data_IF_017311287041
#
_entry.id   IF_017311287041
#
_cell.length_a   1.000
_cell.length_b   1.000
_cell.length_c   1.000
_cell.angle_alpha   90.00
_cell.angle_beta   90.00
_cell.angle_gamma   90.00
#
_symmetry.space_group_name_H-M   'P 1'
#
loop_
_entity.id
_entity.type
_entity.pdbx_description
1 polymer ?
#
# COMPACT_ATOMS: atom_id res chain seq x y z
N UNK A 1 -21.93 0.39 40.25
CA UNK A 1 -21.00 0.09 39.39
C UNK A 1 -21.76 -0.45 38.35
N UNK A 2 -21.60 0.50 37.15
CA UNK A 2 -22.45 0.17 36.20
C UNK A 2 -21.29 -1.19 35.47
N UNK A 3 -22.15 -1.87 35.00
CA UNK A 3 -21.68 -3.46 34.36
C UNK A 3 -21.42 -3.27 33.51
N UNK A 4 -19.47 -3.62 33.29
CA UNK A 4 -18.82 -3.38 31.96
C UNK A 4 -19.55 -4.70 30.99
N UNK A 5 -20.03 -3.33 29.80
CA UNK A 5 -20.14 -4.67 28.53
C UNK A 5 -19.52 -5.84 27.87
N UNK A 6 -19.83 -6.96 28.25
CA UNK A 6 -19.27 -8.18 27.71
C UNK A 6 -19.46 -7.81 26.32
N UNK A 7 -18.41 -8.47 25.45
CA UNK A 7 -18.22 -8.33 23.81
C UNK A 7 -17.77 -10.21 23.49
N UNK A 8 -18.28 -10.54 22.83
CA UNK A 8 -17.92 -11.94 22.66
C UNK A 8 -17.04 -11.84 20.55
N UNK A 9 -15.97 -12.46 20.85
CA UNK A 9 -15.23 -12.13 19.63
C UNK A 9 -14.71 -13.65 19.44
N UNK A 10 -15.19 -13.45 18.18
CA UNK A 10 -14.97 -14.61 16.96
C UNK A 10 -13.29 -14.17 16.18
N UNK A 11 -12.35 -15.55 16.13
CA UNK A 11 -11.19 -15.19 15.19
C UNK A 11 -11.68 -15.87 13.75
N UNK A 12 -11.46 -15.97 13.17
CA UNK A 12 -11.61 -16.47 11.51
C UNK A 12 -10.36 -16.32 10.80
N UNK A 13 -9.31 -17.40 10.94
CA UNK A 13 -8.08 -17.65 10.09
C UNK A 13 -6.68 -17.47 11.18
N UNK A 14 -6.14 -18.66 11.58
CA UNK A 14 -5.15 -18.55 12.51
C UNK A 14 -3.92 -18.99 11.45
N UNK A 15 -3.84 -18.20 10.90
CA UNK A 15 -2.20 -18.10 10.70
C UNK A 15 -1.28 -17.46 11.09
N UNK A 16 -0.16 -16.35 11.07
CA UNK A 16 0.93 -15.99 11.61
C UNK A 16 0.13 -14.73 12.53
N UNK A 17 -0.49 -14.18 11.85
CA UNK A 17 -1.20 -13.23 12.76
C UNK A 17 -2.32 -13.58 13.80
N UNK A 18 -3.00 -14.40 12.75
CA UNK A 18 -4.13 -14.84 14.17
C UNK A 18 -3.81 -15.63 15.09
N UNK A 19 -2.79 -16.07 15.16
CA UNK A 19 -2.37 -16.61 16.63
C UNK A 19 -1.91 -16.00 17.50
N UNK A 20 -0.99 -15.06 16.87
CA UNK A 20 -0.44 -14.11 17.58
C UNK A 20 -1.08 -12.93 18.04
N UNK A 21 -2.47 -12.93 17.37
CA UNK A 21 -3.30 -11.82 18.15
C UNK A 21 -4.02 -12.97 19.04
N UNK A 22 -4.45 -13.67 18.64
CA UNK A 22 -5.00 -14.89 20.15
C UNK A 22 -4.21 -14.54 21.13
N UNK A 23 -3.32 -14.69 21.31
CA UNK A 23 -2.45 -14.98 22.56
C UNK A 23 -2.18 -13.47 22.77
N UNK A 24 -1.73 -12.47 21.79
CA UNK A 24 -1.91 -11.45 22.58
C UNK A 24 -3.44 -10.85 23.42
N UNK A 25 -4.27 -10.85 22.73
CA UNK A 25 -5.57 -10.79 23.52
C UNK A 25 -6.07 -11.81 24.80
N UNK A 26 -5.70 -12.45 24.76
CA UNK A 26 -5.64 -13.07 25.87
C UNK A 26 -4.35 -12.75 27.65
N UNK A 27 -3.46 -12.53 26.69
CA UNK A 27 -2.35 -12.25 27.73
C UNK A 27 -2.63 -10.89 28.08
N UNK A 28 -3.25 -9.68 27.41
CA UNK A 28 -3.30 -8.61 27.31
C UNK A 28 -5.06 -7.98 28.38
N UNK A 29 -5.58 -9.37 28.32
CA UNK A 29 -7.15 -9.15 28.50
C UNK A 29 -7.54 -7.78 29.57
N UNK A 30 -6.98 -7.69 30.42
CA UNK A 30 -7.49 -6.86 31.25
C UNK A 30 -6.88 -5.69 31.24
N UNK A 31 -5.99 -5.49 30.48
CA UNK A 31 -5.05 -4.04 30.35
C UNK A 31 -5.77 -3.48 28.53
N UNK A 32 -6.67 -3.86 28.21
CA UNK A 32 -7.51 -3.91 26.76
C UNK A 32 -8.78 -3.13 27.28
N UNK A 33 -9.46 -3.97 28.40
CA UNK A 33 -10.75 -4.26 28.92
C UNK A 33 -10.85 -3.14 29.58
N UNK A 34 -9.80 -2.62 30.58
CA UNK A 34 -9.42 -0.91 31.76
C UNK A 34 -9.78 -0.39 30.67
N UNK A 35 -8.97 0.08 29.45
CA UNK A 35 -8.57 0.55 28.72
C UNK A 35 -10.05 1.25 27.65
N UNK A 36 -10.63 0.51 27.64
CA UNK A 36 -11.98 0.02 27.03
C UNK A 36 -13.49 0.19 27.83
N UNK A 37 -13.11 0.39 28.94
CA UNK A 37 -13.97 0.09 30.25
C UNK A 37 -15.26 -0.95 29.78
N UNK A 38 -14.84 -1.94 28.87
CA UNK A 38 -15.64 -2.72 28.54
C UNK A 38 -14.95 -4.29 28.94
N UNK A 39 -15.73 -5.27 28.66
CA UNK A 39 -15.21 -6.58 28.37
C UNK A 39 -14.77 -7.39 27.63
N UNK A 40 -14.45 -8.36 26.88
CA UNK A 40 -14.33 -9.23 25.69
C UNK A 40 -13.81 -10.66 26.44
N UNK A 41 -14.47 -11.75 25.47
CA UNK A 41 -13.78 -13.18 25.79
C UNK A 41 -13.51 -13.51 24.24
N UNK A 42 -12.78 -13.94 24.05
CA UNK A 42 -12.36 -15.32 22.41
C UNK A 42 -13.46 -16.08 22.64
N UNK A 43 -14.69 -16.32 21.76
CA UNK A 43 -15.45 -17.39 22.25
C UNK A 43 -15.63 -18.57 21.14
N UNK A 44 -14.97 -17.81 20.08
CA UNK A 44 -14.58 -18.81 18.62
C UNK A 44 -13.29 -18.72 18.02
N UNK A 45 -12.81 -19.88 17.58
CA UNK A 45 -11.67 -19.98 16.62
C UNK A 45 -11.95 -20.65 15.18
N UNK A 46 -11.67 -20.31 14.45
CA UNK A 46 -11.80 -21.36 12.93
C UNK A 46 -10.71 -20.92 11.87
N UNK A 47 -10.13 -22.15 11.80
CA UNK A 47 -9.92 -22.47 10.09
C UNK A 47 -9.63 -23.73 9.44
N UNK A 48 -9.13 -23.62 8.00
CA UNK A 48 -9.00 -24.25 7.26
C UNK A 48 -8.74 -25.69 7.66
N UNK A 49 -7.72 -25.94 8.33
CA UNK A 49 -7.27 -26.96 8.59
C UNK A 49 -7.20 -27.25 10.48
N UNK A 50 -7.95 -28.23 11.11
CA UNK A 50 -7.63 -28.46 12.84
C UNK A 50 -6.26 -28.94 12.93
N UNK A 51 -5.66 -29.79 12.61
CA UNK A 51 -4.37 -30.32 12.95
C UNK A 51 -3.38 -29.70 12.07
N UNK A 52 -3.42 -28.46 12.11
CA UNK A 52 -2.23 -27.62 11.71
C UNK A 52 -1.77 -27.32 13.24
N UNK A 53 -0.66 -27.91 13.46
CA UNK A 53 0.27 -27.41 14.88
C UNK A 53 -0.13 -26.12 15.00
N UNK A 54 -0.16 -25.38 16.30
CA UNK A 54 -0.06 -23.68 16.51
C UNK A 54 0.68 -23.64 17.99
N UNK A 55 1.22 -22.32 17.59
CA UNK A 55 1.85 -21.82 18.95
C UNK A 55 0.34 -21.21 20.08
N UNK A 56 -0.77 -21.85 19.78
CA UNK A 56 -1.78 -21.09 20.40
C UNK A 56 -2.40 -22.37 21.37
N UNK A 57 -2.97 -22.12 22.93
CA UNK A 57 -3.59 -22.94 23.53
C UNK A 57 -5.77 -22.41 23.09
N UNK A 58 -6.23 -23.51 22.94
CA UNK A 58 -7.80 -22.94 23.09
C UNK A 58 -8.37 -24.35 23.58
N UNK A 59 -9.58 -24.12 24.22
CA UNK A 59 -10.72 -25.00 24.54
C UNK A 59 -10.80 -26.45 23.75
N UNK A 60 -11.35 -27.07 23.41
CA UNK A 60 -12.37 -28.11 22.29
C UNK A 60 -13.44 -27.42 22.10
N UNK A 61 -14.07 -26.71 22.60
CA UNK A 61 -15.41 -25.66 22.54
C UNK A 61 -15.42 -24.35 22.40
N UNK A 62 -14.49 -23.65 22.24
CA UNK A 62 -13.86 -22.35 21.38
C UNK A 62 -13.61 -23.17 19.79
N UNK A 63 -13.61 -24.18 19.20
CA UNK A 63 -13.04 -24.67 18.16
C UNK A 63 -14.11 -24.80 17.09
N UNK A 64 -14.40 -24.38 15.81
CA UNK A 64 -15.80 -23.99 14.64
C UNK A 64 -14.91 -24.58 13.28
N UNK A 65 -15.38 -26.21 13.01
CA UNK A 65 -14.70 -26.56 12.04
C UNK A 65 -15.42 -25.81 10.56
N UNK A 66 -16.81 -24.71 10.46
CA UNK A 66 -17.17 -24.13 9.77
C UNK A 66 -17.67 -22.82 9.85
N UNK A 67 -17.25 -21.55 9.84
CA UNK A 67 -17.76 -20.39 10.19
C UNK A 67 -18.72 -20.28 9.83
N UNK A 68 -19.43 -20.59 9.47
CA UNK A 68 -21.15 -20.46 8.80
C UNK A 68 -21.62 -20.65 10.26
N UNK A 69 -21.05 -21.55 11.28
CA UNK A 69 -21.78 -21.70 12.05
C UNK A 69 -21.79 -20.82 13.28
N UNK A 70 -20.61 -19.73 13.00
CA UNK A 70 -20.31 -18.51 13.98
C UNK A 70 -20.99 -17.14 13.11
N UNK A 71 -21.64 -17.38 12.13
CA UNK A 71 -22.80 -16.48 11.67
C UNK A 71 -24.05 -16.18 12.19
N UNK A 72 -24.36 -17.49 12.41
CA UNK A 72 -25.65 -17.77 12.85
C UNK A 72 -25.82 -17.79 14.25
N UNK A 73 -24.45 -17.56 14.97
CA UNK A 73 -24.73 -17.29 16.82
C UNK A 73 -24.96 -15.93 17.07
N UNK A 74 -26.37 -15.67 17.84
CA UNK A 74 -26.59 -14.37 18.30
C UNK A 74 -25.81 -13.80 19.21
N UNK A 75 -24.94 -14.54 20.19
CA UNK A 75 -23.76 -14.46 21.32
C UNK A 75 -22.80 -13.82 20.45
N UNK A 76 -22.40 -13.91 19.19
CA UNK A 76 -20.97 -13.39 18.72
C UNK A 76 -21.49 -12.14 18.39
N UNK A 77 -20.63 -10.81 18.97
CA UNK A 77 -20.69 -9.87 18.56
C UNK A 77 -19.73 -9.11 17.91
N UNK A 78 -18.68 -9.35 17.40
CA UNK A 78 -17.64 -9.35 16.56
C UNK A 78 -16.42 -10.16 15.62
N UNK A 79 -16.00 -10.41 14.80
CA UNK A 79 -15.85 -11.50 13.95
C UNK A 79 -14.26 -10.38 13.57
N UNK A 80 -13.83 -11.15 13.42
CA UNK A 80 -11.76 -10.97 12.76
C UNK A 80 -11.46 -11.61 11.90
N UNK A 81 -11.97 -11.17 10.76
CA UNK A 81 -11.32 -12.00 9.82
C UNK A 81 -9.71 -11.86 9.41
N UNK A 82 -9.29 -12.97 9.26
CA UNK A 82 -7.83 -12.94 8.91
C UNK A 82 -7.29 -14.06 7.98
N UNK A 83 -8.73 -14.04 7.14
CA UNK A 83 -8.05 -15.76 5.75
C UNK A 83 -7.81 -14.99 4.72
N UNK A 84 -7.68 -13.83 4.13
CA UNK A 84 -7.20 -13.26 3.36
C UNK A 84 -7.84 -13.25 1.85
N UNK A 85 -7.42 -12.74 0.68
CA UNK A 85 -8.17 -13.26 -0.37
C UNK A 85 -9.43 -11.78 -0.63
N UNK A 86 -9.70 -11.73 -1.94
CA UNK A 86 -10.70 -10.80 -2.63
C UNK A 86 -12.03 -11.55 -2.64
N UNK A 87 -12.08 -13.24 -2.78
CA UNK A 87 -13.36 -14.01 -3.49
C UNK A 87 -13.36 -14.91 -1.88
N UNK A 88 -13.94 -16.30 -2.26
CA UNK A 88 -13.88 -17.80 -1.29
C UNK A 88 -15.05 -17.39 0.22
N UNK A 89 -14.02 -17.80 0.73
CA UNK A 89 -14.24 -17.65 1.98
C UNK A 89 -14.34 -16.58 3.23
N UNK A 90 -13.38 -15.40 3.00
CA UNK A 90 -13.27 -14.12 3.38
C UNK A 90 -14.39 -13.29 2.89
N UNK A 91 -14.47 -13.57 1.37
CA UNK A 91 -16.09 -12.48 1.07
C UNK A 91 -17.38 -13.35 1.70
N UNK A 92 -17.25 -14.37 1.66
CA UNK A 92 -18.40 -15.10 2.51
C UNK A 92 -18.49 -14.59 3.86
N UNK A 93 -18.08 -14.67 4.74
CA UNK A 93 -17.67 -14.49 6.11
C UNK A 93 -18.00 -13.09 6.37
N UNK A 94 -17.31 -12.21 5.80
CA UNK A 94 -17.19 -10.73 5.90
C UNK A 94 -18.81 -10.11 5.63
N UNK A 95 -19.29 -10.49 4.28
CA UNK A 95 -20.93 -10.06 3.76
C UNK A 95 -21.84 -10.80 4.66
N UNK A 96 -21.27 -12.10 5.23
CA UNK A 96 -22.71 -12.63 5.94
C UNK A 96 -22.47 -11.97 7.42
N UNK A 97 -21.46 -11.91 8.19
CA UNK A 97 -21.53 -11.07 9.38
C UNK A 97 -21.98 -9.70 9.41
N UNK A 98 -21.75 -8.88 8.54
CA UNK A 98 -22.58 -8.06 8.11
C UNK A 98 -23.99 -7.74 8.30
N UNK A 99 -24.53 -9.03 7.28
CA UNK A 99 -25.81 -9.16 7.22
C UNK A 99 -26.39 -9.04 8.47
N UNK A 100 -25.51 -10.23 9.48
CA UNK A 100 -26.00 -10.65 10.66
C UNK A 100 -25.86 -9.99 11.51
N UNK A 101 -25.77 -8.24 11.55
CA UNK A 101 -25.59 -7.54 12.19
C UNK A 101 -24.17 -7.30 13.39
N UNK A 102 -23.07 -8.26 13.12
CA UNK A 102 -21.83 -8.25 13.58
C UNK A 102 -20.68 -7.21 12.89
N UNK A 103 -20.18 -6.72 14.21
CA UNK A 103 -18.80 -6.02 13.74
C UNK A 103 -18.16 -6.81 13.26
N UNK A 104 -17.00 -6.08 12.32
CA UNK A 104 -15.76 -6.89 11.39
C UNK A 104 -14.67 -6.09 11.94
N UNK A 105 -13.86 -6.74 12.10
CA UNK A 105 -12.13 -6.48 11.77
C UNK A 105 -11.40 -7.25 10.94
N UNK A 106 -10.89 -6.45 9.95
CA UNK A 106 -9.98 -7.62 9.08
C UNK A 106 -9.09 -6.46 8.23
N UNK A 107 -7.94 -7.24 8.18
CA UNK A 107 -6.77 -7.24 7.07
C UNK A 107 -6.69 -6.95 6.09
N UNK A 108 -7.64 -7.95 5.64
CA UNK A 108 -7.57 -7.95 3.94
C UNK A 108 -7.74 -6.75 2.87
N UNK A 109 -6.91 -6.06 2.47
CA UNK A 109 -6.72 -5.08 1.68
C UNK A 109 -7.73 -5.61 0.45
N UNK A 110 -7.34 -6.44 0.10
CA UNK A 110 -7.83 -7.26 -1.39
C UNK A 110 -9.49 -7.03 -1.90
N UNK A 111 -9.97 -7.51 -0.29
CA UNK A 111 -11.44 -7.90 -0.13
C UNK A 111 -11.80 -6.03 0.17
N UNK A 112 -10.90 -4.81 0.79
CA UNK A 112 -11.48 -3.73 0.93
C UNK A 112 -11.50 -3.26 -0.59
N UNK A 113 -10.72 -3.21 -1.11
CA UNK A 113 -10.08 -2.20 -2.27
C UNK A 113 -11.05 -2.61 -3.39
N UNK A 114 -12.10 -4.22 -3.12
CA UNK A 114 -12.37 -4.71 -4.27
C UNK A 114 -14.30 -4.88 -4.18
N UNK A 115 -14.65 -4.28 -2.96
CA UNK A 115 -15.93 -4.54 -2.66
C UNK A 115 -16.50 -3.43 -0.72
N UNK A 116 -15.11 -2.53 -1.03
CA UNK A 116 -15.39 -1.90 0.27
C UNK A 116 -16.74 -1.07 0.69
N UNK A 117 -16.91 -0.66 -0.68
CA UNK A 117 -18.52 0.74 -1.08
C UNK A 117 -19.66 -0.57 -0.59
N UNK A 118 -19.41 -1.75 -1.12
CA UNK A 118 -20.70 -2.42 -0.89
C UNK A 118 -20.87 -3.10 0.67
N UNK A 119 -19.35 -3.19 1.08
CA UNK A 119 -19.50 -3.64 2.42
C UNK A 119 -19.77 -2.37 3.67
N UNK A 120 -19.28 -1.74 3.16
CA UNK A 120 -19.62 -0.51 4.21
C UNK A 120 -21.31 0.01 3.92
N UNK A 121 -22.27 -0.14 2.48
CA UNK A 121 -23.72 0.11 2.66
C UNK A 121 -23.94 -1.01 3.63
N UNK A 122 -23.56 -2.19 3.50
CA UNK A 122 -24.75 -3.18 4.89
C UNK A 122 -24.25 -2.95 5.82
N UNK A 123 -22.74 -2.56 6.48
CA UNK A 123 -22.36 -2.20 8.28
C UNK A 123 -23.05 -0.65 8.24
N UNK A 124 -23.29 0.11 7.39
CA UNK A 124 -24.24 1.38 7.82
C UNK A 124 -25.73 0.85 8.05
N UNK A 125 -26.62 0.29 6.92
CA UNK A 125 -27.56 -0.39 7.27
C UNK A 125 -27.94 -1.38 8.83
N UNK A 126 -27.06 -1.64 8.93
CA UNK A 126 -27.51 -2.67 10.10
C UNK A 126 -26.35 -2.42 11.59
N UNK A 127 -26.00 -0.96 11.15
CA UNK A 127 -25.38 -0.17 11.95
C UNK A 127 -24.46 -0.97 13.01
N UNK A 128 -23.59 -1.49 12.42
CA UNK A 128 -22.44 -2.01 12.98
C UNK A 128 -20.99 -1.62 12.26
N UNK A 129 -19.91 -2.20 12.92
CA UNK A 129 -18.83 -1.06 12.52
C UNK A 129 -18.25 -2.42 11.49
N UNK A 130 -17.10 -2.09 10.29
CA UNK A 130 -16.87 -2.28 9.43
C UNK A 130 -15.03 -1.79 9.93
N UNK A 131 -14.12 -2.09 10.37
CA UNK A 131 -12.92 -1.84 10.64
C UNK A 131 -11.94 -2.24 9.77
N UNK A 132 -10.83 -1.66 9.41
CA UNK A 132 -9.83 -2.36 8.53
C UNK A 132 -8.34 -1.82 8.68
N UNK A 133 -8.25 -0.91 9.67
CA UNK A 133 -6.86 -0.14 9.99
C UNK A 133 -5.45 -0.80 9.42
N UNK A 134 -5.41 -2.50 10.03
CA UNK A 134 -4.75 -3.82 9.72
C UNK A 134 -4.71 -3.98 8.31
N UNK A 135 -5.45 -3.65 7.10
CA UNK A 135 -5.62 -3.70 5.38
C UNK A 135 -4.28 -2.52 4.93
N UNK A 136 -3.68 -1.59 5.89
CA UNK A 136 -3.20 -0.66 5.13
C UNK A 136 -1.78 -0.34 6.11
N UNK A 137 -0.79 -0.44 5.55
CA UNK A 137 0.70 0.01 6.12
C UNK A 137 0.46 -0.71 7.91
N UNK A 138 -0.02 -1.97 7.85
CA UNK A 138 0.15 -2.33 9.07
C UNK A 138 0.08 -1.80 10.69
N UNK A 139 1.17 -1.53 10.95
CA UNK A 139 1.75 -0.66 12.38
C UNK A 139 1.73 0.83 12.49
N UNK A 140 1.21 1.34 11.16
CA UNK A 140 1.08 3.02 10.50
C UNK A 140 -0.25 3.18 10.62
N UNK A 141 -0.79 4.06 11.48
CA UNK A 141 -2.15 4.11 12.24
C UNK A 141 -3.26 5.23 11.01
N UNK A 142 -3.08 4.98 9.91
CA UNK A 142 -2.99 5.77 8.71
C UNK A 142 -4.45 6.37 8.55
N UNK A 143 -5.58 4.78 8.23
CA UNK A 143 -7.12 4.87 8.17
C UNK A 143 -7.67 5.49 9.21
N UNK A 144 -7.37 5.33 10.62
CA UNK A 144 -7.75 6.18 11.84
C UNK A 144 -7.38 7.34 11.93
N UNK A 145 -6.26 8.19 11.45
CA UNK A 145 -5.48 9.25 11.27
C UNK A 145 -6.65 10.32 10.55
N UNK A 146 -6.80 9.67 9.46
CA UNK A 146 -7.77 10.50 8.20
C UNK A 146 -9.21 10.28 8.81
N UNK A 147 -9.52 9.31 9.59
CA UNK A 147 -10.66 9.15 10.13
C UNK A 147 -11.58 10.21 11.17
N UNK A 148 -10.48 10.31 11.86
CA UNK A 148 -10.60 10.88 13.17
C UNK A 148 -9.56 11.97 13.44
N UNK A 149 -8.14 11.76 13.52
CA UNK A 149 -7.07 12.74 13.82
C UNK A 149 -6.91 14.07 12.80
N UNK A 150 -7.34 13.83 11.40
CA UNK A 150 -7.13 14.75 10.44
C UNK A 150 -8.84 15.52 9.95
N UNK A 151 -9.78 14.53 10.15
CA UNK A 151 -11.28 14.74 10.36
C UNK A 151 -11.56 16.31 9.74
N UNK A 152 -10.63 17.56 10.19
CA UNK A 152 -11.26 18.85 9.59
C UNK A 152 -10.49 19.47 8.88
N UNK A 153 -9.47 18.47 7.94
CA UNK A 153 -8.97 18.79 7.00
C UNK A 153 -9.17 18.58 5.71
N UNK A 154 -9.48 19.08 4.72
CA UNK A 154 -9.85 19.06 3.28
C UNK A 154 -8.14 18.58 2.72
N UNK A 155 -8.15 16.54 2.45
CA UNK A 155 -7.11 16.46 1.98
C UNK A 155 -7.10 16.18 0.45
N UNK A 156 -5.79 16.96 -0.33
CA UNK A 156 -6.39 17.08 -1.63
C UNK A 156 -4.58 16.28 -2.29
N UNK A 157 -4.07 15.22 -1.57
CA UNK A 157 -2.67 14.51 -1.72
C UNK A 157 -2.57 13.72 -0.95
N UNK A 158 -2.28 12.31 -1.25
CA UNK A 158 -2.03 11.02 -0.01
C UNK A 158 -1.33 10.45 -1.15
N UNK A 159 0.62 9.97 -0.38
CA UNK A 159 1.35 9.32 -1.08
C UNK A 159 2.57 8.60 -0.11
N UNK A 160 2.85 7.76 -0.32
CA UNK A 160 4.01 6.97 0.30
C UNK A 160 4.70 5.94 -0.24
N UNK A 161 5.40 5.15 0.84
CA UNK A 161 6.02 4.27 0.53
C UNK A 161 5.29 2.94 1.65
N UNK A 162 4.24 2.02 0.81
CA UNK A 162 3.37 1.10 1.55
C UNK A 162 3.58 -0.01 1.12
N UNK A 163 4.74 -0.35 0.53
CA UNK A 163 5.49 -1.92 0.90
C UNK A 163 6.29 -1.74 1.70
N UNK A 164 6.78 -2.96 2.59
CA UNK A 164 8.06 -3.08 2.67
C UNK A 164 9.09 -3.60 2.38
N UNK A 165 8.61 -4.78 1.24
CA UNK A 165 9.49 -5.86 0.48
C UNK A 165 10.13 -4.91 -0.42
N UNK A 166 9.22 -4.30 -1.13
CA UNK A 166 10.11 -3.50 -2.30
C UNK A 166 10.66 -2.50 -1.73
N UNK A 167 10.48 -1.66 -0.46
CA UNK A 167 11.45 -0.94 -0.25
C UNK A 167 12.41 -1.58 0.33
N UNK A 168 12.57 -2.92 0.98
CA UNK A 168 13.80 -3.48 1.54
C UNK A 168 14.65 -3.68 0.18
N UNK A 169 14.27 -4.30 -1.21
CA UNK A 169 15.02 -4.85 -1.74
C UNK A 169 15.73 -3.41 -2.44
N UNK A 170 14.87 -2.41 -2.83
CA UNK A 170 15.32 -0.75 -3.44
C UNK A 170 16.50 -0.13 -2.65
N UNK A 171 16.11 -0.56 -1.05
CA UNK A 171 17.09 0.29 -0.33
C UNK A 171 18.52 -1.01 0.00
N UNK A 172 18.15 -2.03 0.14
CA UNK A 172 19.41 -2.99 0.06
C UNK A 172 19.95 -2.80 -1.34
N UNK A 173 19.86 -2.97 -2.60
CA UNK A 173 20.55 -2.66 -3.97
C UNK A 173 21.27 -1.34 -4.29
N UNK A 174 20.89 -0.44 -3.19
CA UNK A 174 21.22 1.05 -3.24
C UNK A 174 22.77 1.37 -2.25
N UNK A 175 22.27 0.57 -1.29
CA UNK A 175 23.77 0.49 0.17
C UNK A 175 24.55 -0.56 -0.02
N UNK A 176 23.87 -2.11 -0.80
CA UNK A 176 25.25 -3.05 -0.68
C UNK A 176 25.65 -2.92 -2.33
N UNK A 177 24.99 -2.51 -3.25
CA UNK A 177 25.23 -2.68 -4.65
C UNK A 177 24.90 -4.07 -4.96
N UNK A 178 23.65 -4.77 -4.74
CA UNK A 178 23.11 -5.70 -5.10
C UNK A 178 22.52 -5.92 -6.02
N UNK A 179 22.54 -7.10 -6.30
CA UNK A 179 21.32 -7.19 -8.21
C UNK A 179 19.84 -7.58 -7.04
N UNK A 180 19.18 -7.09 -8.01
CA UNK A 180 17.88 -7.32 -8.10
C UNK A 180 17.25 -8.98 -7.53
N UNK A 181 18.10 -10.01 -8.14
CA UNK A 181 17.83 -11.40 -7.93
C UNK A 181 18.42 -11.75 -6.64
N UNK A 182 19.51 -10.61 -6.25
CA UNK A 182 20.42 -11.65 -5.01
C UNK A 182 19.32 -10.51 -3.74
N UNK A 183 18.81 -9.67 -3.97
CA UNK A 183 18.33 -8.56 -3.04
C UNK A 183 17.07 -9.64 -2.43
N UNK A 184 16.26 -10.05 -3.31
CA UNK A 184 14.88 -10.77 -3.41
C UNK A 184 15.06 -11.77 -3.08
N UNK A 185 16.20 -12.90 -3.01
CA UNK A 185 16.23 -14.11 -2.84
C UNK A 185 16.84 -13.85 -0.93
N UNK A 186 17.48 -12.44 -0.44
CA UNK A 186 17.71 -12.58 0.96
C UNK A 186 16.71 -11.77 1.70
N UNK A 187 15.61 -11.30 0.59
CA UNK A 187 14.27 -10.80 1.49
C UNK A 187 13.26 -12.10 1.50
N UNK A 188 13.38 -12.75 0.87
CA UNK A 188 12.81 -14.29 0.83
C UNK A 188 13.09 -14.87 2.92
N UNK A 189 14.83 -14.91 2.35
CA UNK A 189 15.16 -16.15 3.52
C UNK A 189 14.97 -15.03 4.88
N UNK A 190 14.88 -13.98 4.77
CA UNK A 190 14.62 -13.44 6.10
C UNK A 190 13.43 -13.25 6.59
N UNK A 191 12.06 -13.70 5.58
CA UNK A 191 10.88 -13.55 5.87
C UNK A 191 10.36 -12.23 5.65
N UNK A 192 10.79 -11.50 4.73
CA UNK A 192 10.37 -10.03 4.51
C UNK A 192 9.91 -10.11 3.51
N UNK A 193 9.67 -11.45 2.53
CA UNK A 193 9.12 -11.34 1.62
C UNK A 193 8.18 -13.03 1.47
N UNK A 194 7.13 -13.35 1.12
CA UNK A 194 6.88 -14.72 0.86
C UNK A 194 7.51 -15.54 -0.54
N UNK A 195 7.32 -16.56 -0.59
CA UNK A 195 8.01 -17.44 -1.65
C UNK A 195 7.48 -17.38 -2.86
N UNK A 196 6.22 -16.21 -3.47
CA UNK A 196 5.94 -15.63 -4.42
C UNK A 196 5.51 -14.09 -4.02
N UNK A 197 6.73 -13.34 -4.42
CA UNK A 197 6.69 -12.08 -3.96
C UNK A 197 6.15 -11.23 -5.35
N UNK A 198 5.32 -11.41 -6.55
CA UNK A 198 4.79 -10.92 -7.53
C UNK A 198 4.07 -10.10 -7.10
N UNK A 199 3.15 -9.56 -6.13
CA UNK A 199 2.27 -8.54 -5.93
C UNK A 199 2.93 -7.75 -5.34
N UNK A 200 3.85 -8.03 -4.44
CA UNK A 200 4.88 -6.51 -4.22
C UNK A 200 6.03 -5.92 -5.12
N UNK A 201 6.63 -6.98 -6.12
CA UNK A 201 7.44 -6.05 -6.88
C UNK A 201 6.62 -5.72 -8.22
N UNK A 202 5.57 -6.02 -8.42
CA UNK A 202 4.54 -5.77 -9.68
C UNK A 202 3.81 -3.98 -9.18
N UNK A 203 3.89 -4.02 -7.72
CA UNK A 203 3.08 -2.70 -7.47
C UNK A 203 1.38 -3.26 -7.17
N UNK A 204 0.81 -4.27 -7.07
CA UNK A 204 -0.27 -4.83 -6.80
C UNK A 204 -0.71 -4.51 -5.46
N UNK A 205 0.22 -4.83 -4.38
CA UNK A 205 0.06 -4.49 -3.16
C UNK A 205 -0.27 -3.17 -2.79
N UNK A 206 1.05 -2.86 -3.32
CA UNK A 206 0.55 -0.46 -2.95
C UNK A 206 -0.52 -0.54 -3.81
N UNK A 207 -1.11 -0.86 -5.07
CA UNK A 207 -2.26 -0.21 -5.96
C UNK A 207 -3.68 -0.53 -5.04
N UNK A 208 -3.41 -1.57 -4.39
CA UNK A 208 -4.83 -1.83 -3.36
C UNK A 208 -5.17 -0.81 -1.84
N UNK A 209 -3.83 -1.06 -1.07
CA UNK A 209 -3.61 0.24 -0.39
C UNK A 209 -3.74 1.43 -0.70
N UNK A 210 -3.31 2.15 -2.00
CA UNK A 210 -4.03 3.48 -2.62
C UNK A 210 -5.08 3.89 -3.02
N UNK A 211 -5.91 2.66 -3.71
CA UNK A 211 -7.20 2.84 -3.50
C UNK A 211 -8.45 2.95 -2.25
N UNK A 212 -8.03 2.18 -1.49
CA UNK A 212 -8.39 2.32 -0.37
C UNK A 212 -8.37 4.07 0.53
N UNK A 213 -6.78 4.04 0.24
CA UNK A 213 -6.67 5.36 1.48
C UNK A 213 -6.99 6.44 0.30
N UNK A 214 -7.16 6.70 -1.10
CA UNK A 214 -7.85 7.77 -1.98
C UNK A 214 -9.39 7.55 -1.54
N UNK A 215 -9.94 6.60 -1.48
CA UNK A 215 -11.38 6.66 -1.22
C UNK A 215 -11.74 7.58 0.46
N UNK A 216 -10.79 7.15 1.22
CA UNK A 216 -10.35 7.55 2.91
C UNK A 216 -10.72 9.22 2.30
N UNK A 217 -9.55 9.63 1.83
CA UNK A 217 -8.76 11.29 1.88
C UNK A 217 -10.13 11.78 1.18
N UNK A 218 -10.90 11.27 0.17
CA UNK A 218 -11.09 12.64 -0.63
C UNK A 218 -13.04 12.06 -0.44
N UNK A 219 -13.31 11.09 0.10
CA UNK A 219 -14.05 11.26 0.92
C UNK A 219 -15.11 10.68 -0.42
N UNK A 220 -14.65 9.67 -1.34
CA UNK A 220 -14.81 9.30 -2.53
C UNK A 220 -15.69 7.42 -2.86
N UNK A 221 -16.48 7.02 -3.57
CA UNK A 221 -16.41 5.88 -4.03
C UNK A 221 -14.87 5.15 -4.32
N UNK A 222 -14.64 3.82 -3.93
CA UNK A 222 -13.54 3.50 -4.40
C UNK A 222 -13.11 3.68 -6.17
N UNK A 223 -12.49 4.08 -6.47
CA UNK A 223 -11.47 4.33 -7.77
C UNK A 223 -11.08 3.13 -8.35
N UNK A 224 -11.97 2.30 -9.03
CA UNK A 224 -10.68 0.99 -9.97
C UNK A 224 -9.60 1.20 -10.62
N UNK A 225 -9.65 2.42 -11.48
CA UNK A 225 -8.29 2.87 -12.39
C UNK A 225 -7.20 3.38 -11.52
N UNK A 226 -6.34 2.60 -12.02
CA UNK A 226 -4.77 3.24 -11.47
C UNK A 226 -3.84 2.41 -12.40
N UNK A 227 -3.13 3.61 -12.48
CA UNK A 227 -1.43 3.47 -13.17
C UNK A 227 -0.46 2.53 -12.64
N UNK A 228 -0.41 1.35 -12.69
CA UNK A 228 0.79 0.53 -11.99
C UNK A 228 2.18 0.15 -13.12
N UNK A 229 3.59 0.57 -12.03
CA UNK A 229 4.77 0.32 -12.63
C UNK A 229 5.33 -0.35 -11.84
N UNK A 230 5.45 -1.89 -11.57
CA UNK A 230 6.86 -2.44 -10.64
C UNK A 230 7.96 -2.06 -10.60
N UNK A 231 9.28 -3.09 -9.67
CA UNK A 231 10.52 -2.85 -9.67
C UNK A 231 11.15 -3.68 -10.16
N UNK A 232 10.70 -4.72 -10.31
CA UNK A 232 11.40 -5.68 -11.35
C UNK A 232 12.38 -5.46 -12.50
N UNK A 233 12.72 -4.25 -12.98
CA UNK A 233 13.28 -4.00 -14.31
C UNK A 233 14.01 -2.53 -13.82
N UNK A 234 14.25 -2.29 -12.40
CA UNK A 234 15.42 -1.57 -11.93
C UNK A 234 16.03 -2.47 -12.08
N UNK A 235 17.58 -2.13 -12.31
CA UNK A 235 18.90 -2.62 -12.00
C UNK A 235 20.29 -1.89 -11.14
N UNK A 236 21.00 -2.34 -11.33
CA UNK A 236 22.25 -1.82 -10.54
C UNK A 236 22.86 0.02 -10.97
N UNK A 237 22.68 -0.43 -12.34
CA UNK A 237 22.99 1.24 -13.06
C UNK A 237 22.21 2.11 -12.67
N UNK A 238 20.52 1.59 -12.56
CA UNK A 238 19.51 2.91 -12.27
C UNK A 238 19.97 3.61 -10.72
N UNK A 239 20.10 2.45 -9.69
CA UNK A 239 20.61 3.05 -8.32
C UNK A 239 21.57 3.43 -8.15
N UNK A 240 23.02 3.38 -9.19
CA UNK A 240 23.87 3.90 -8.78
C UNK A 240 24.43 5.52 -9.61
N UNK A 241 23.20 5.63 -10.76
CA UNK A 241 23.05 6.85 -11.11
C UNK A 241 21.82 7.81 -10.50
N UNK A 242 20.53 7.24 -10.08
CA UNK A 242 20.27 7.86 -8.74
C UNK A 242 21.33 8.07 -7.93
N UNK A 243 22.18 7.67 -7.28
CA UNK A 243 22.87 8.35 -6.38
C UNK A 243 23.89 9.18 -6.44
N UNK A 244 24.26 9.42 -7.76
CA UNK A 244 24.97 10.36 -8.13
C UNK A 244 24.50 11.31 -8.77
N UNK A 245 23.28 11.20 -8.57
CA UNK A 245 22.64 12.45 -9.47
C UNK A 245 21.78 12.83 -7.91
N UNK A 246 22.18 12.41 -6.32
CA UNK A 246 21.25 12.62 -5.48
C UNK A 246 20.17 12.40 -5.05
N UNK A 247 19.44 11.44 -5.60
CA UNK A 247 18.35 10.33 -5.13
C UNK A 247 18.33 9.24 -4.86
N UNK A 248 16.99 8.72 -4.32
CA UNK A 248 17.40 7.58 -4.13
C UNK A 248 16.20 6.93 -4.74
N UNK A 249 15.64 5.52 -5.09
CA UNK A 249 14.58 5.01 -5.85
C UNK A 249 14.14 4.45 -4.82
N UNK A 250 12.30 4.77 -4.42
CA UNK A 250 11.42 4.00 -3.72
C UNK A 250 10.48 3.88 -5.10
N UNK A 251 9.40 2.64 -4.71
CA UNK A 251 8.22 2.40 -4.92
C UNK A 251 7.17 3.35 -4.17
N UNK A 252 6.74 4.31 -5.05
CA UNK A 252 5.80 4.82 -4.12
C UNK A 252 4.25 4.67 -4.79
N UNK A 253 3.28 4.75 -3.86
CA UNK A 253 1.77 5.25 -4.21
C UNK A 253 1.75 6.36 -3.76
N UNK A 254 0.88 6.97 -5.02
CA UNK A 254 0.22 8.59 -4.77
C UNK A 254 -1.31 8.15 -5.60
N UNK A 255 -2.34 9.19 -4.58
CA UNK A 255 -3.49 9.53 -5.10
C UNK A 255 -3.65 11.00 -4.79
N UNK A 256 -4.16 11.78 -5.85
CA UNK A 256 -3.95 13.06 -6.13
C UNK A 256 -5.38 13.69 -6.40
N UNK A 257 -6.28 14.51 -5.87
CA UNK A 257 -7.40 15.43 -6.85
C UNK A 257 -7.08 16.84 -7.36
N UNK A 258 -6.84 16.67 -8.52
CA UNK A 258 -6.89 17.79 -9.45
C UNK A 258 -8.08 17.95 -10.34
N UNK A 259 -8.80 19.20 -10.25
CA UNK A 259 -9.31 19.58 -11.05
C UNK A 259 -10.74 18.38 -11.61
N UNK A 260 -11.06 18.41 -10.24
CA UNK A 260 -12.28 17.48 -9.92
C UNK A 260 -11.99 16.08 -10.62
N UNK A 261 -10.74 15.53 -10.46
CA UNK A 261 -10.30 14.30 -11.21
C UNK A 261 -9.82 13.45 -10.19
N UNK A 262 -9.57 12.56 -9.93
CA UNK A 262 -8.61 11.45 -9.20
C UNK A 262 -7.53 10.51 -9.79
N UNK A 263 -6.25 11.17 -9.59
CA UNK A 263 -5.05 10.55 -10.02
C UNK A 263 -4.94 9.57 -8.84
N UNK A 264 -4.31 8.21 -9.98
CA UNK A 264 -4.32 7.19 -8.87
C UNK A 264 -2.70 6.83 -9.80
N UNK A 265 -1.56 6.58 -9.06
CA UNK A 265 -0.33 5.67 -9.86
C UNK A 265 0.36 4.87 -8.81
N UNK A 266 1.17 4.15 -8.89
CA UNK A 266 2.25 3.17 -8.52
C UNK A 266 3.31 3.40 -9.44
N UNK A 267 4.88 3.55 -8.98
CA UNK A 267 5.90 3.35 -9.78
C UNK A 267 7.44 3.08 -9.00
N UNK A 268 7.87 3.39 -9.86
CA UNK A 268 9.32 3.38 -9.25
C UNK A 268 9.69 5.05 -9.19
N UNK A 269 9.82 5.51 -8.09
CA UNK A 269 10.35 7.04 -8.21
C UNK A 269 11.36 7.02 -7.81
N UNK A 270 11.92 8.44 -8.35
CA UNK A 270 13.05 9.43 -7.45
C UNK A 270 12.82 10.64 -7.06
N UNK A 271 13.59 10.26 -5.55
CA UNK A 271 13.42 10.93 -4.66
C UNK A 271 14.68 11.52 -4.01
N UNK A 272 14.47 13.11 -3.80
CA UNK A 272 15.92 13.81 -3.69
C UNK A 272 16.27 13.02 -1.96
N UNK A 273 17.57 12.65 -1.99
CA UNK A 273 18.03 12.21 -0.63
C UNK A 273 17.53 13.13 0.74
N UNK A 274 17.78 14.69 0.46
CA UNK A 274 17.49 15.15 1.56
C UNK A 274 15.78 15.23 1.72
N UNK A 275 15.20 14.67 0.92
CA UNK A 275 13.47 14.73 1.35
C UNK A 275 13.59 13.54 2.61
N UNK A 276 12.59 13.74 3.27
CA UNK A 276 12.36 12.64 4.92
C UNK A 276 12.26 11.69 3.65
N UNK A 277 11.05 10.76 3.00
CA UNK A 277 10.92 9.93 2.53
C UNK A 277 11.85 9.18 1.81
N UNK A 278 13.25 10.11 1.34
CA UNK A 278 14.62 9.24 1.02
C UNK A 278 15.10 8.17 2.35
N UNK A 279 15.08 8.82 3.39
CA UNK A 279 15.40 8.36 4.71
C UNK A 279 14.76 7.10 5.15
N UNK A 280 13.26 6.57 4.54
CA UNK A 280 12.85 5.60 4.69
C UNK A 280 13.25 4.12 4.53
N UNK A 281 13.71 3.20 4.89
CA UNK A 281 14.48 2.00 4.57
C UNK A 281 14.02 1.03 5.14
N UNK A 282 14.42 -0.12 4.42
CA UNK A 282 14.41 -1.52 4.49
C UNK A 282 12.79 -1.94 4.94
N UNK A 283 12.28 -2.08 5.93
CA UNK A 283 10.59 -2.65 5.73
C UNK A 283 9.49 -1.76 6.30
N UNK A 284 10.13 -0.55 6.33
CA UNK A 284 9.58 0.58 6.75
C UNK A 284 8.20 0.88 6.24
N UNK A 285 7.28 1.38 6.31
CA UNK A 285 6.73 1.80 5.49
C UNK A 285 5.92 3.46 5.61
N UNK A 286 5.71 4.40 5.29
CA UNK A 286 5.63 5.78 5.31
C UNK A 286 4.34 6.86 4.47
N UNK A 287 3.57 7.37 5.05
CA UNK A 287 2.28 7.83 4.27
C UNK A 287 2.42 9.75 4.62
N UNK A 288 2.30 10.31 3.53
CA UNK A 288 2.31 11.46 3.80
C UNK A 288 0.79 11.69 3.53
N UNK A 289 0.26 12.47 3.94
CA UNK A 289 -1.17 13.13 3.92
C UNK A 289 -0.47 14.77 3.67
N UNK A 290 -1.38 15.12 2.72
CA UNK A 290 -1.28 16.54 2.37
C UNK A 290 -2.52 17.17 2.13
N UNK A 291 -2.60 18.51 3.10
CA UNK A 291 -4.06 19.00 3.17
C UNK A 291 -4.34 20.61 3.89
N UNK A 292 -5.07 20.94 3.74
CA UNK A 292 -5.68 22.35 4.32
C UNK A 292 -6.56 22.23 5.81
N UNK A 293 -5.93 22.72 7.09
CA UNK A 293 -4.93 23.71 7.04
C UNK A 293 -3.63 22.31 7.90
N UNK A 294 -3.89 21.15 7.45
CA UNK A 294 -2.80 20.65 8.24
C UNK A 294 -1.43 20.80 7.28
N UNK A 295 -1.78 21.36 6.19
CA UNK A 295 -0.11 21.38 5.57
C UNK A 295 0.32 19.73 5.19
N UNK A 296 1.54 19.47 5.62
CA UNK A 296 1.93 18.16 5.39
C UNK A 296 1.72 16.96 6.58
N UNK A 297 1.47 16.61 6.52
CA UNK A 297 1.59 15.12 8.00
C UNK A 297 2.02 14.21 7.17
N UNK A 298 3.30 13.44 7.83
CA UNK A 298 3.99 12.03 7.65
C UNK A 298 4.12 11.38 9.05
N UNK A 299 3.44 9.90 8.66
CA UNK A 299 3.33 8.49 9.66
C UNK A 299 3.99 7.69 9.31
N UNK A 300 4.78 7.42 10.03
CA UNK A 300 5.93 6.02 9.71
C UNK A 300 5.79 4.89 10.45
N UNK A 301 6.13 3.71 10.26
CA UNK A 301 6.03 2.60 10.81
C UNK A 301 6.48 1.37 10.25
N UNK A 302 6.37 0.22 10.85
CA UNK A 302 6.79 -1.41 10.44
C UNK A 302 5.01 -1.74 9.64
N UNK A 303 5.32 -1.43 8.20
CA UNK A 303 4.19 -1.67 7.39
C UNK A 303 3.49 -3.50 7.47
N UNK A 304 4.25 -4.35 8.02
CA UNK A 304 3.62 -5.63 8.16
C UNK A 304 4.45 -6.48 9.46
N UNK A 305 3.92 -7.74 9.84
CA UNK A 305 4.71 -8.39 10.10
C UNK A 305 3.32 -8.55 11.52
N UNK A 306 3.82 -10.06 12.58
CA UNK A 306 2.25 -10.27 13.40
C UNK A 306 2.27 -9.18 14.48
N UNK A 307 2.81 -8.59 14.86
CA UNK A 307 3.15 -7.52 16.04
C UNK A 307 2.81 -6.29 15.47
N UNK A 308 3.10 -5.37 14.53
CA UNK A 308 2.49 -4.20 13.77
C UNK A 308 1.01 -4.49 13.57
N UNK A 309 1.05 -5.54 12.71
CA UNK A 309 -0.90 -5.79 12.16
C UNK A 309 -1.56 -6.26 13.95
N UNK A 310 -1.01 -6.58 14.33
CA UNK A 310 -1.84 -6.76 15.93
C UNK A 310 -2.28 -5.27 16.37
N UNK A 311 -1.13 -5.05 16.61
CA UNK A 311 -1.75 -3.93 17.14
C UNK A 311 -2.63 -2.67 16.33
N UNK A 312 -2.88 -2.38 14.88
CA UNK A 312 -3.64 -2.09 14.37
C UNK A 312 -4.94 -2.75 14.79
N UNK A 313 -5.19 -4.10 14.34
CA UNK A 313 -6.12 -5.09 15.01
C UNK A 313 -7.26 -4.78 16.50
N UNK A 314 -5.81 -4.94 17.54
CA UNK A 314 -6.41 -4.21 18.69
C UNK A 314 -7.08 -2.98 18.55
N UNK A 315 -6.89 -2.16 18.22
CA UNK A 315 -6.95 -0.91 17.65
C UNK A 315 -8.51 -0.83 17.62
N UNK A 316 -8.59 -1.51 16.29
CA UNK A 316 -10.29 -1.54 15.41
C UNK A 316 -10.66 -2.41 16.85
N UNK A 317 -10.97 -3.35 17.38
CA UNK A 317 -11.47 -4.38 18.45
C UNK A 317 -11.64 -2.93 19.45
N UNK A 318 -10.46 -2.56 20.08
CA UNK A 318 -11.00 -1.69 21.10
C UNK A 318 -11.65 -0.14 20.79
N UNK A 319 -11.58 0.27 19.26
CA UNK A 319 -12.89 1.18 19.05
C UNK A 319 -14.51 0.61 19.16
N UNK A 320 -14.74 -0.75 18.75
CA UNK A 320 -16.09 -1.17 18.84
C UNK A 320 -16.35 -1.71 20.37
N UNK A 321 -15.07 -2.13 21.27
CA UNK A 321 -15.30 -1.79 22.60
C UNK A 321 -15.63 -0.72 23.35
N UNK A 322 -15.43 0.41 22.40
CA UNK A 322 -16.10 1.89 23.22
C UNK A 322 -17.50 1.78 22.86
N UNK A 323 -17.98 1.11 22.17
CA UNK A 323 -19.25 1.63 21.54
C UNK A 323 -19.51 2.22 20.38
N UNK A 324 -18.79 3.25 20.14
CA UNK A 324 -18.88 3.73 18.66
C UNK A 324 -19.44 3.30 17.58
N UNK A 325 -20.44 3.15 16.68
CA UNK A 325 -20.53 3.29 15.03
C UNK A 325 -20.04 4.14 14.56
N UNK A 326 -19.19 4.01 13.94
CA UNK A 326 -18.45 5.05 12.31
C UNK A 326 -19.26 4.21 11.37
N UNK A 327 -19.17 5.60 11.03
CA UNK A 327 -19.15 5.42 8.99
C UNK A 327 -17.23 4.68 8.35
N UNK A 328 -17.51 3.41 7.78
CA UNK A 328 -16.10 2.68 7.24
C UNK A 328 -15.17 3.63 6.53
N UNK A 329 -15.70 4.41 5.89
CA UNK A 329 -15.28 5.08 5.07
C UNK A 329 -14.97 6.67 5.56
N UNK A 330 -15.00 7.08 6.82
CA UNK A 330 -15.38 8.59 7.75
C UNK A 330 -16.76 8.75 7.40
N UNK A 331 -17.30 8.74 5.93
CA UNK A 331 -18.38 9.83 6.26
C UNK A 331 -19.29 8.52 5.57
N UNK A 332 -21.05 9.26 5.94
CA UNK A 332 -21.78 7.96 5.39
C UNK A 332 -21.76 8.48 3.55
N UNK A 333 -22.40 6.89 3.43
CA UNK A 333 -22.02 6.20 2.04
C UNK A 333 -22.78 7.43 0.99
N UNK A 334 -24.35 8.15 1.18
CA UNK A 334 -25.45 9.12 1.05
C UNK A 334 -24.02 10.34 0.82
N UNK A 335 -22.96 10.86 1.31
CA UNK A 335 -22.55 12.07 1.00
C UNK A 335 -20.78 11.34 0.05
N UNK A 336 -21.00 10.58 0.01
CA UNK A 336 -19.29 9.78 -0.91
C UNK A 336 -19.50 10.47 -2.65
N UNK A 337 -18.59 10.98 -3.03
CA UNK A 337 -18.91 11.48 -4.47
C UNK A 337 -18.42 10.43 -4.98
N UNK A 338 -18.38 10.30 -6.75
CA UNK A 338 -18.11 9.49 -7.86
C UNK A 338 -17.28 10.62 -8.14
N UNK A 339 -15.83 10.17 -8.39
CA UNK A 339 -14.89 11.55 -9.52
C UNK A 339 -14.29 10.22 -10.68
N UNK A 340 -14.56 10.93 -11.75
CA UNK A 340 -13.61 10.67 -12.74
C UNK A 340 -12.70 10.04 -12.66
N UNK A 341 -11.33 9.48 -13.06
CA UNK A 341 -9.82 9.30 -13.29
C UNK A 341 -9.74 9.89 -13.75
N UNK A 342 -8.60 10.00 -13.10
CA UNK A 342 -6.98 11.08 -13.92
C UNK A 342 -6.60 9.77 -14.83
N UNK A 343 -5.78 10.29 -16.09
CA UNK A 343 -4.93 9.32 -16.78
C UNK A 343 -3.28 9.91 -16.42
N UNK A 344 -2.32 9.12 -16.35
CA UNK A 344 -1.10 9.75 -15.92
C UNK A 344 -0.48 10.12 -16.60
N UNK A 345 -0.65 10.14 -17.96
CA UNK A 345 -0.23 11.09 -19.05
C UNK A 345 -0.42 12.22 -19.31
N UNK A 346 -1.48 12.80 -18.74
CA UNK A 346 -2.18 14.02 -18.20
C UNK A 346 -1.36 14.96 -17.12
N UNK A 347 -0.60 14.37 -16.29
CA UNK A 347 0.54 14.72 -15.55
C UNK A 347 1.38 15.59 -15.84
N UNK A 348 2.73 16.28 -15.36
CA UNK A 348 3.66 16.51 -15.52
C UNK A 348 4.99 16.24 -14.64
N UNK A 349 5.63 15.52 -15.17
CA UNK A 349 6.83 15.01 -14.21
C UNK A 349 8.29 15.55 -14.67
N UNK A 350 9.83 16.12 -13.84
CA UNK A 350 10.51 15.65 -13.93
C UNK A 350 11.14 14.05 -14.38
N UNK A 351 11.72 13.90 -14.84
CA UNK A 351 12.10 12.85 -15.36
C UNK A 351 13.63 12.11 -15.75
N UNK A 352 14.16 11.00 -15.17
CA UNK A 352 15.34 10.19 -15.57
C UNK A 352 15.18 9.48 -16.41
N UNK A 353 15.72 9.53 -17.33
CA UNK A 353 15.44 8.34 -19.03
C UNK A 353 17.09 8.11 -19.14
N UNK A 354 17.08 6.75 -18.74
CA UNK A 354 18.42 6.02 -19.35
C UNK A 354 17.91 5.44 -20.46
N UNK A 355 19.12 5.24 -21.22
CA UNK A 355 19.76 5.12 -23.01
C UNK A 355 20.80 4.76 -23.10
N UNK A 356 20.30 3.04 -23.63
CA UNK A 356 21.61 1.96 -23.76
C UNK A 356 21.76 2.46 -25.35
N UNK A 357 22.47 2.66 -25.80
CA UNK A 357 23.31 3.06 -27.42
C UNK A 357 24.53 2.88 -27.42
N UNK A 358 24.09 2.34 -28.87
CA UNK A 358 25.67 2.24 -29.94
C UNK A 358 26.69 3.47 -29.85
N UNK A 359 27.68 3.60 -29.25
CA UNK A 359 28.75 4.46 -29.18
C UNK A 359 28.99 4.92 -30.83
N UNK A 360 28.07 5.93 -31.36
CA UNK A 360 28.83 6.31 -32.33
C UNK A 360 28.53 7.71 -32.95
N UNK A 361 28.92 8.70 -34.12
CA UNK A 361 28.75 9.86 -34.01
C UNK A 361 27.78 9.86 -34.28
N UNK A 362 27.05 11.17 -33.83
CA UNK A 362 25.74 12.21 -33.91
C UNK A 362 24.68 11.18 -33.83
N UNK A 363 24.76 10.04 -32.18
CA UNK A 363 23.72 9.77 -31.48
C UNK A 363 23.05 10.75 -30.71
N UNK A 364 23.83 11.34 -29.93
CA UNK A 364 23.67 12.71 -29.02
C UNK A 364 23.23 13.14 -29.43
N UNK A 365 23.45 13.86 -30.72
CA UNK A 365 22.69 15.07 -32.04
C UNK A 365 21.21 14.26 -31.98
N UNK A 366 20.89 13.60 -32.48
CA UNK A 366 19.57 12.93 -33.00
C UNK A 366 18.56 12.40 -31.83
N UNK A 367 19.29 11.96 -30.85
CA UNK A 367 18.26 11.89 -29.46
C UNK A 367 18.50 13.16 -28.88
N UNK A 368 18.91 14.26 -28.82
CA UNK A 368 18.18 15.54 -28.25
C UNK A 368 17.76 16.04 -29.22
N UNK A 369 17.56 16.16 -30.68
CA UNK A 369 16.70 16.40 -31.44
C UNK A 369 15.12 15.77 -31.58
N UNK A 370 15.09 14.56 -31.63
CA UNK A 370 13.81 14.04 -30.81
C UNK A 370 12.95 14.44 -29.49
N UNK A 371 13.84 14.81 -28.48
CA UNK A 371 13.57 15.40 -26.96
C UNK A 371 12.96 16.84 -27.86
N UNK A 372 13.55 17.68 -28.20
CA UNK A 372 12.92 18.73 -28.98
C UNK A 372 11.93 18.58 -29.61
N UNK A 373 11.99 18.22 -30.54
CA UNK A 373 10.96 17.83 -31.32
C UNK A 373 9.10 17.09 -30.83
N UNK A 374 9.61 16.63 -29.88
CA UNK A 374 8.39 16.11 -28.82
C UNK A 374 8.53 17.89 -28.03
N UNK A 375 8.76 18.42 -27.71
CA UNK A 375 8.80 19.79 -26.75
C UNK A 375 9.03 18.98 -24.93
N UNK A 376 9.96 18.37 -25.38
CA UNK A 376 10.77 18.04 -23.75
C UNK A 376 12.26 18.52 -23.80
N UNK A 377 12.22 19.32 -22.81
CA UNK A 377 13.47 20.15 -22.12
C UNK A 377 14.20 19.23 -21.40
N UNK A 378 15.50 19.33 -21.83
CA UNK A 378 16.62 18.27 -20.84
C UNK A 378 16.99 19.67 -19.96
N UNK A 379 17.48 19.13 -18.86
CA UNK A 379 18.15 19.60 -17.79
C UNK A 379 19.21 19.27 -17.78
N UNK A 380 19.78 17.92 -17.88
CA UNK A 380 21.23 17.25 -17.79
C UNK A 380 21.25 16.19 -18.45
N UNK A 381 22.54 15.78 -19.30
CA UNK A 381 22.95 15.08 -19.75
C UNK A 381 24.11 14.43 -19.28
N UNK A 382 24.23 12.98 -18.43
CA UNK A 382 25.36 12.30 -18.70
C UNK A 382 25.43 11.18 -19.37
N UNK A 383 26.72 11.05 -19.84
CA UNK A 383 26.99 10.00 -20.76
C UNK A 383 28.44 9.30 -20.36
N UNK A 384 28.04 8.17 -19.90
CA UNK A 384 28.78 7.07 -19.35
C UNK A 384 29.57 5.71 -20.46
N UNK A 385 30.42 5.92 -20.79
CA UNK A 385 31.10 4.53 -22.02
C UNK A 385 31.42 3.31 -20.81
N UNK A 386 30.67 2.02 -22.12
CA UNK A 386 30.96 0.83 -21.08
C UNK A 386 32.51 0.74 -21.25
N UNK A 387 32.95 -0.20 -20.30
CA UNK A 387 34.25 -0.72 -20.97
C UNK A 387 34.26 -1.04 -22.36
N UNK A 388 33.50 -1.83 -22.77
CA UNK A 388 33.23 -1.85 -23.99
C UNK A 388 32.96 -0.66 -25.54
N UNK A 389 34.08 -0.30 -25.81
CA UNK A 389 33.96 0.95 -26.50
C UNK A 389 32.96 1.45 -27.32
N UNK A 390 31.91 0.07 -27.64
CA UNK A 390 31.14 0.35 -28.81
C UNK A 390 29.83 0.49 -28.04
N UNK A 391 29.31 0.34 -27.23
CA UNK A 391 28.45 1.29 -26.00
C UNK A 391 28.44 2.18 -25.32
N UNK A 392 27.72 2.80 -25.19
CA UNK A 392 27.51 4.08 -24.37
C UNK A 392 26.06 4.06 -23.51
N UNK A 393 25.66 4.40 -22.15
CA UNK A 393 25.04 4.45 -21.32
C UNK A 393 24.72 6.20 -21.56
N UNK A 394 23.54 6.97 -21.80
CA UNK A 394 23.58 8.28 -22.10
C UNK A 394 22.02 8.36 -20.85
N UNK A 395 22.06 9.10 -19.96
CA UNK A 395 21.42 8.85 -18.64
C UNK A 395 20.74 10.92 -19.14
N UNK A 396 19.35 11.08 -18.97
CA UNK A 396 18.96 12.47 -19.66
C UNK A 396 17.56 12.77 -18.20
N UNK A 397 18.08 13.93 -17.71
CA UNK A 397 17.06 14.58 -16.71
C UNK A 397 16.57 15.61 -17.43
N UNK A 398 14.90 15.46 -17.25
CA UNK A 398 14.16 16.48 -18.55
C UNK A 398 13.30 17.88 -17.33
N UNK A 399 13.52 18.85 -17.72
CA UNK A 399 12.75 19.71 -16.87
C UNK A 399 11.13 18.70 -16.88
N UNK A 400 10.13 19.71 -16.17
CA UNK A 400 9.10 18.89 -16.03
C UNK A 400 8.37 19.12 -17.20
N UNK A 401 7.69 17.97 -17.81
CA UNK A 401 6.63 18.00 -19.12
C UNK A 401 5.95 17.03 -18.85
N UNK A 402 4.93 17.19 -19.60
CA UNK A 402 3.95 16.26 -19.63
C UNK A 402 4.33 15.03 -19.96
N UNK A 403 3.71 13.79 -19.19
CA UNK A 403 4.17 12.52 -18.73
C UNK A 403 3.78 12.00 -20.87
N UNK A 404 2.78 12.27 -21.46
CA UNK A 404 2.46 11.69 -22.66
C UNK A 404 3.29 12.39 -24.21
N UNK A 405 3.98 13.62 -23.37
CA UNK A 405 5.28 13.82 -24.58
C UNK A 405 6.72 13.09 -24.23
N UNK A 406 7.12 12.87 -22.84
CA UNK A 406 7.91 11.74 -22.41
C UNK A 406 7.45 10.42 -22.88
N UNK A 407 6.54 9.57 -22.98
CA UNK A 407 6.14 8.55 -23.73
C UNK A 407 6.51 8.58 -25.42
N UNK A 408 5.70 9.45 -25.78
CA UNK A 408 6.15 9.63 -27.43
C UNK A 408 7.68 9.70 -27.62
N UNK A 409 8.45 10.36 -26.66
CA UNK A 409 9.82 10.94 -26.71
C UNK A 409 10.43 9.23 -26.77
N UNK A 410 9.89 8.28 -25.89
CA UNK A 410 10.93 7.10 -25.84
C UNK A 410 10.25 5.55 -26.54
N UNK A 411 9.17 5.96 -27.25
CA UNK A 411 8.46 5.49 -28.48
C UNK A 411 9.21 5.20 -29.33
N UNK A 412 9.90 7.13 -29.85
CA UNK A 412 10.05 7.16 -30.84
C UNK A 412 12.22 6.81 -31.17
N UNK A 413 12.62 6.78 -29.72
CA UNK A 413 13.75 6.17 -29.61
C UNK A 413 13.99 5.02 -29.53
N UNK A 414 12.66 3.77 -28.85
CA UNK A 414 13.15 3.16 -29.04
C UNK A 414 12.89 1.88 -30.57
N UNK A 415 12.47 3.09 -31.52
CA UNK A 415 12.68 2.74 -32.63
C UNK A 415 13.96 3.26 -33.59
N UNK A 416 14.78 3.27 -32.95
CA UNK A 416 15.75 3.59 -33.42
C UNK A 416 17.08 2.59 -33.07
N UNK A 417 17.95 2.32 -35.02
CA UNK A 417 18.98 1.28 -34.71
C UNK A 417 20.17 1.42 -33.87
N UNK A 418 20.00 2.58 -33.06
CA UNK A 418 21.33 2.74 -32.09
C UNK A 418 21.02 2.41 -30.78
N UNK A 419 19.65 2.01 -30.80
CA UNK A 419 19.19 2.08 -28.86
C UNK A 419 19.13 0.23 -29.29
N UNK A 420 20.32 0.21 -27.93
CA UNK A 420 20.15 -1.16 -27.72
C UNK A 420 19.52 -1.98 -26.69
N UNK A 421 18.82 -1.32 -25.76
CA UNK A 421 17.22 -1.92 -24.71
C UNK A 421 16.15 -0.70 -24.96
N UNK A 422 15.45 -1.21 -24.88
CA UNK A 422 14.23 -0.37 -24.26
C UNK A 422 15.04 0.75 -23.22
N UNK A 423 14.20 1.92 -23.73
CA UNK A 423 14.34 2.78 -22.98
C UNK A 423 14.07 2.90 -21.19
N UNK A 424 14.81 3.32 -20.34
CA UNK A 424 14.24 3.01 -19.03
C UNK A 424 13.87 4.61 -18.83
N UNK A 425 12.55 4.29 -17.98
CA UNK A 425 11.86 6.02 -17.12
C UNK A 425 11.79 6.11 -15.96
N UNK A 426 12.19 6.79 -15.16
CA UNK A 426 11.58 6.90 -14.10
C UNK A 426 11.44 8.64 -13.41
N UNK A 427 10.11 8.64 -12.78
CA UNK A 427 9.61 10.13 -12.49
C UNK A 427 10.07 10.75 -11.54
N UNK A 428 10.33 11.93 -11.02
CA UNK A 428 11.19 12.57 -10.34
C UNK A 428 10.02 13.04 -9.39
N UNK A 429 9.92 12.82 -8.06
CA UNK A 429 9.28 13.88 -6.93
C UNK A 429 9.88 14.77 -6.37
N UNK A 430 9.42 15.85 -6.58
CA UNK A 430 10.17 17.21 -5.80
C UNK A 430 9.28 16.95 -4.67
N UNK A 431 9.69 16.42 -3.43
CA UNK A 431 9.27 16.20 -2.49
C UNK A 431 8.74 18.14 -1.37
#
# INVERSE_FOLDING_TARGET
>A
MHKKKLYNIAIVGLGNIGCYLFNFLNKNKNYISNKNNSSFKILYVSAKNKNKKRNIKFKKSQWVNNFNYILKKKEVDIIVELIGGAEGPAKKLVFGALKNKKHVVTANKALISKYGDKLSMIAEKNKVNLEFEASVCGGVPIIRSIKEGLIANKINRIYGILNGTSNYVLSSMEINKATFSETINKAIKLGYAESNPSSDINGDDVASKVKILSSLSFNSFINKNIHVEGIKDIDEEDTTNAKKLGYNIKLMGFSEILNNKIFQRVHPTLVKKSSYIASVNGVLNAVIVEGNPIGKNIIQGEGAGPSATTSALVSDISSILRGNIKFPFAISNKKRKNFSSGKIEDLFFSSYIRLNVKDKYGVLSDVTKIFSNNKVSIKRVLQNPYKNKKKSSIVIITHRSKDSDIQKTLKTLAKKSYIIKKPKLLRIENG
#
